data_IF_875504007840
#
_entry.id   IF_875504007840
#
_cell.length_a   1.000
_cell.length_b   1.000
_cell.length_c   1.000
_cell.angle_alpha   90.00
_cell.angle_beta   90.00
_cell.angle_gamma   90.00
#
_symmetry.space_group_name_H-M   'P 1'
#
loop_
_entity.id
_entity.type
_entity.pdbx_description
1 polymer ?
#
# COMPACT_ATOMS: atom_id res chain seq x y z
N UNK A 1 10.34 21.34 16.79
CA UNK A 1 10.31 20.60 15.84
C UNK A 1 9.30 19.33 16.14
N UNK A 2 8.79 19.24 15.58
CA UNK A 2 7.45 18.15 15.82
C UNK A 2 7.59 16.65 14.92
N UNK A 3 7.52 15.76 15.90
CA UNK A 3 8.00 14.30 15.27
C UNK A 3 6.95 13.78 14.22
N UNK A 4 7.13 14.00 13.16
CA UNK A 4 6.03 13.74 12.02
C UNK A 4 6.19 12.21 11.27
N UNK A 5 7.23 11.90 11.39
CA UNK A 5 7.88 10.54 11.05
C UNK A 5 7.30 9.69 11.05
N UNK A 6 6.05 9.67 12.13
CA UNK A 6 5.30 8.55 12.37
C UNK A 6 4.10 8.17 11.21
N UNK A 7 3.43 9.66 10.38
CA UNK A 7 2.23 9.53 9.19
C UNK A 7 3.09 9.36 8.44
N UNK A 8 4.33 9.03 8.07
CA UNK A 8 4.84 8.82 6.63
C UNK A 8 5.47 7.69 6.32
N UNK A 9 5.22 6.33 7.53
CA UNK A 9 5.19 5.38 7.66
C UNK A 9 4.28 4.60 6.42
N UNK A 10 5.05 3.85 5.58
CA UNK A 10 4.44 3.02 4.61
C UNK A 10 4.55 1.41 4.79
N UNK A 11 3.23 0.67 4.91
CA UNK A 11 3.58 -0.61 5.00
C UNK A 11 2.90 -1.54 4.00
N UNK A 12 3.39 -2.85 3.74
CA UNK A 12 2.75 -3.71 2.80
C UNK A 12 1.69 -3.99 3.43
N UNK A 13 0.60 -3.81 2.41
CA UNK A 13 -0.65 -4.80 2.83
C UNK A 13 -1.45 -5.36 1.29
N UNK A 14 -1.98 -6.25 2.30
CA UNK A 14 -3.34 -6.89 1.41
C UNK A 14 -4.62 -6.47 1.69
N UNK A 15 -5.06 -5.93 0.44
CA UNK A 15 -6.47 -5.44 0.19
C UNK A 15 -7.14 -6.26 -0.09
N UNK A 16 -8.39 -6.68 0.52
CA UNK A 16 -9.60 -7.07 -0.13
C UNK A 16 -10.76 -6.02 -0.03
N UNK A 17 -10.73 -5.48 -1.56
CA UNK A 17 -12.44 -4.73 -1.80
C UNK A 17 -13.43 -5.40 -0.84
N UNK A 18 -14.54 -4.63 -0.48
CA UNK A 18 -14.33 -2.93 -0.60
C UNK A 18 -13.36 -2.35 0.19
N UNK A 19 -13.38 -2.91 1.99
CA UNK A 19 -12.51 -1.98 2.99
C UNK A 19 -11.16 -3.10 3.73
N UNK A 20 -11.64 -4.01 3.06
CA UNK A 20 -10.23 -4.78 4.31
C UNK A 20 -8.98 -4.72 3.84
N UNK A 21 -8.18 -3.82 4.58
CA UNK A 21 -6.88 -3.69 4.87
C UNK A 21 -6.22 -4.84 5.55
N UNK A 22 -5.39 -5.59 5.41
CA UNK A 22 -4.42 -6.37 6.55
C UNK A 22 -2.99 -6.12 5.51
N UNK A 23 -2.52 -5.43 7.37
CA UNK A 23 -0.70 -5.70 6.96
C UNK A 23 -0.39 -6.46 7.16
N UNK A 24 0.35 -6.81 6.06
CA UNK A 24 1.44 -8.28 6.27
C UNK A 24 3.16 -7.77 6.42
N UNK A 25 3.28 -6.53 6.76
CA UNK A 25 4.43 -6.55 7.67
C UNK A 25 4.04 -5.57 9.22
N UNK A 26 4.75 -6.10 9.85
CA UNK A 26 4.99 -5.53 11.06
C UNK A 26 5.70 -4.65 11.50
N UNK A 27 6.51 -3.90 10.55
CA UNK A 27 7.30 -3.13 10.42
C UNK A 27 7.43 -1.98 8.92
N UNK A 28 7.61 -0.95 9.15
CA UNK A 28 7.61 -0.05 7.87
C UNK A 28 8.33 -0.52 6.64
N UNK A 29 7.88 -0.50 5.70
CA UNK A 29 9.30 -0.77 4.67
C UNK A 29 9.49 -0.01 3.41
N UNK A 30 8.69 1.66 3.84
CA UNK A 30 8.75 2.74 3.26
C UNK A 30 8.46 3.51 4.22
N UNK A 31 8.96 5.46 3.29
CA UNK A 31 8.21 6.21 4.11
C UNK A 31 7.77 7.33 2.84
N UNK A 32 6.23 7.61 3.11
CA UNK A 32 5.37 8.77 1.89
C UNK A 32 6.11 9.97 1.73
N UNK A 33 7.21 10.12 2.95
CA UNK A 33 7.84 11.22 2.09
C UNK A 33 8.93 11.29 1.19
N UNK A 34 9.41 10.40 0.74
CA UNK A 34 10.81 10.23 -0.08
C UNK A 34 10.14 8.85 -0.73
N UNK A 35 9.59 7.84 -0.38
CA UNK A 35 8.94 6.56 -1.50
C UNK A 35 8.09 6.48 -2.27
N UNK A 36 8.13 6.09 -3.45
CA UNK A 36 6.67 6.17 -4.10
C UNK A 36 5.97 5.25 -3.05
N UNK A 37 4.82 5.31 -3.39
CA UNK A 37 3.10 4.67 -2.65
C UNK A 37 1.60 4.67 -3.62
N UNK A 38 0.91 3.54 -3.19
CA UNK A 38 -0.45 3.95 -3.70
C UNK A 38 -1.07 3.84 -2.96
N UNK A 39 -2.16 4.70 -3.33
CA UNK A 39 -3.61 5.27 -2.23
C UNK A 39 -4.73 4.39 -2.55
N UNK A 40 -5.29 3.82 -1.56
CA UNK A 40 -6.51 2.83 -1.48
C UNK A 40 -7.35 3.07 -0.58
N UNK A 41 -8.46 3.42 -0.34
CA UNK A 41 -9.31 3.70 0.71
C UNK A 41 -8.52 4.67 1.66
N UNK A 42 -8.66 5.67 1.28
CA UNK A 42 -8.21 6.82 2.06
C UNK A 42 -5.87 6.90 2.49
N UNK A 43 -5.79 5.75 2.41
CA UNK A 43 -4.81 5.21 3.31
C UNK A 43 -3.41 4.89 1.89
N UNK A 44 -2.59 5.29 2.68
CA UNK A 44 -1.34 4.36 1.93
C UNK A 44 -0.63 3.32 1.74
N UNK A 45 0.38 2.84 0.72
CA UNK A 45 0.66 1.20 0.78
C UNK A 45 1.81 1.16 -0.07
N UNK A 46 2.72 1.06 0.69
CA UNK A 46 4.13 0.61 0.08
C UNK A 46 3.85 -0.20 -1.24
N UNK A 47 5.29 -0.13 -2.19
CA UNK A 47 5.27 -1.05 -3.04
C UNK A 47 4.89 -2.31 -2.75
N UNK A 48 4.83 -2.92 -3.44
CA UNK A 48 4.72 -4.77 -3.44
C UNK A 48 2.90 -4.58 -2.60
N UNK A 49 2.33 -3.89 -1.95
CA UNK A 49 0.82 -3.75 -1.74
C UNK A 49 0.09 -4.43 -3.16
N UNK A 50 -1.01 -5.46 -2.33
CA UNK A 50 -1.81 -6.01 -3.30
C UNK A 50 -3.11 -6.05 -3.34
N UNK A 51 -4.25 -5.50 -4.08
CA UNK A 51 -5.45 -5.53 -4.05
C UNK A 51 -5.99 -6.97 -4.55
N UNK A 52 -6.39 -7.98 -3.74
CA UNK A 52 -7.27 -8.82 -4.07
C UNK A 52 -8.48 -8.84 -4.74
N UNK A 53 -9.39 -8.73 -6.04
CA UNK A 53 -10.17 -8.71 -6.31
C UNK A 53 -11.19 -10.06 -6.28
N UNK A 54 -12.54 -9.86 -6.03
CA UNK A 54 -13.21 -11.10 -5.99
C UNK A 54 -13.36 -12.06 -7.03
N UNK A 55 -13.06 -11.66 -8.47
CA UNK A 55 -12.92 -12.13 -9.42
C UNK A 55 -11.44 -13.04 -10.02
N UNK A 56 -10.74 -12.85 -8.83
CA UNK A 56 -9.17 -13.58 -8.52
C UNK A 56 -8.56 -12.41 -9.32
N UNK A 57 -8.28 -11.97 -9.93
CA UNK A 57 -7.51 -10.58 -10.39
C UNK A 57 -6.73 -9.85 -9.24
N UNK A 58 -5.50 -9.47 -9.50
CA UNK A 58 -4.95 -8.84 -8.54
C UNK A 58 -4.25 -7.89 -9.00
N UNK A 59 -4.07 -6.71 -8.31
CA UNK A 59 -3.63 -5.94 -8.70
C UNK A 59 -2.51 -5.16 -7.66
N UNK A 60 -1.31 -4.89 -8.14
CA UNK A 60 0.03 -4.57 -7.56
C UNK A 60 0.20 -3.06 -7.49
N UNK A 61 0.96 -2.42 -6.10
CA UNK A 61 1.71 -1.37 -5.97
C UNK A 61 2.60 -1.38 -6.70
N UNK A 62 3.13 -0.68 -7.78
CA UNK A 62 4.47 -0.98 -8.08
C UNK A 62 5.20 0.92 -8.00
N UNK A 63 6.47 -0.08 -8.24
CA UNK A 63 7.54 1.37 -8.28
C UNK A 63 7.08 3.20 -8.32
N UNK A 64 6.70 2.99 -9.55
CA UNK A 64 6.03 4.43 -9.95
C UNK A 64 4.77 4.71 -9.37
N UNK A 65 4.50 4.33 -8.40
CA UNK A 65 3.27 4.91 -7.44
C UNK A 65 2.24 4.49 -8.20
N UNK A 66 2.03 3.79 -9.08
CA UNK A 66 0.70 3.26 -9.38
C UNK A 66 0.10 1.75 -9.74
N UNK A 67 -1.19 1.56 -9.19
CA UNK A 67 -1.53 0.29 -9.39
C UNK A 67 -1.68 -0.11 -10.80
N UNK A 68 -1.21 -1.63 -10.68
CA UNK A 68 -0.88 -1.90 -11.88
C UNK A 68 -1.88 -3.42 -11.74
N UNK A 69 -2.49 -3.98 -12.82
CA UNK A 69 -3.58 -5.39 -12.55
C UNK A 69 -2.63 -6.72 -13.24
N UNK A 70 -2.01 -7.34 -12.38
CA UNK A 70 -1.21 -8.26 -13.11
C UNK A 70 -2.52 -9.34 -13.33
N UNK A 71 -2.58 -9.79 -14.62
CA UNK A 71 -3.60 -10.40 -15.31
C UNK A 71 -3.04 -12.08 -15.75
#
# INVERSE_FOLDING_TARGET
>A
MKNRKKQDSLFLNTISPPDNVKSVSNKPVGNAGKDPFCVYDHRRHAVGSKIENEDGSQTVCTEDGSWQNLK
#
